data_IF_792285367791
#
_entry.id   IF_792285367791
#
_cell.length_a   1.000
_cell.length_b   1.000
_cell.length_c   1.000
_cell.angle_alpha   90.00
_cell.angle_beta   90.00
_cell.angle_gamma   90.00
#
_symmetry.space_group_name_H-M   'P 1'
#
loop_
_entity.id
_entity.type
_entity.pdbx_description
1 polymer ?
#
# COMPACT_ATOMS: atom_id res chain seq x y z
N UNK A 1 2.38 -12.51 -43.26
CA UNK A 1 2.21 -11.19 -42.23
C UNK A 1 1.03 -11.43 -41.32
N UNK A 2 0.96 -11.85 -40.20
CA UNK A 2 -0.10 -11.84 -39.34
C UNK A 2 -0.69 -10.49 -38.94
N UNK A 3 -2.24 -11.08 -39.17
CA UNK A 3 -2.94 -9.85 -39.13
C UNK A 3 -3.29 -8.78 -37.49
N UNK A 4 -3.15 -7.40 -37.54
CA UNK A 4 -3.67 -6.69 -36.97
C UNK A 4 -4.43 -7.88 -35.05
N UNK A 5 -5.44 -8.09 -35.74
CA UNK A 5 -6.37 -8.85 -34.91
C UNK A 5 -5.21 -10.12 -34.26
N UNK A 6 -4.61 -10.65 -34.82
CA UNK A 6 -3.41 -11.64 -34.07
C UNK A 6 -2.39 -11.01 -33.30
N UNK A 7 -2.02 -9.42 -33.48
CA UNK A 7 -1.15 -8.99 -32.91
C UNK A 7 -1.85 -8.56 -32.16
N UNK A 8 -3.04 -8.44 -31.81
CA UNK A 8 -3.67 -7.52 -30.51
C UNK A 8 -4.05 -9.31 -29.64
N UNK A 9 -4.02 -10.08 -30.27
CA UNK A 9 -4.64 -11.37 -29.62
C UNK A 9 -3.51 -12.28 -28.40
N UNK A 10 -2.13 -11.61 -29.68
CA UNK A 10 -0.68 -12.10 -28.86
C UNK A 10 -0.58 -11.21 -27.66
N UNK A 11 -0.74 -10.14 -27.63
CA UNK A 11 -0.30 -8.66 -26.82
C UNK A 11 -1.27 -8.95 -25.72
N UNK A 12 -2.54 -9.21 -25.95
CA UNK A 12 -3.64 -9.78 -25.23
C UNK A 12 -3.29 -10.92 -24.16
N UNK A 13 -2.74 -12.30 -24.56
CA UNK A 13 -1.88 -13.20 -24.04
C UNK A 13 -0.79 -13.04 -23.25
N UNK A 14 0.20 -12.23 -23.77
CA UNK A 14 1.27 -11.73 -22.78
C UNK A 14 1.17 -11.07 -22.22
N UNK A 15 0.08 -10.04 -22.22
CA UNK A 15 -0.70 -9.41 -20.49
C UNK A 15 -1.21 -10.03 -19.90
N UNK A 16 -1.61 -11.09 -19.85
CA UNK A 16 -1.86 -12.27 -18.99
C UNK A 16 -0.71 -12.28 -17.96
N UNK A 17 0.81 -12.47 -18.53
CA UNK A 17 1.99 -13.03 -17.43
C UNK A 17 2.88 -11.53 -17.24
N UNK A 18 1.96 -10.33 -17.41
CA UNK A 18 2.34 -9.25 -17.30
C UNK A 18 2.38 -8.94 -15.37
N UNK A 19 3.60 -8.27 -15.16
CA UNK A 19 3.74 -7.74 -13.87
C UNK A 19 3.99 -6.49 -13.42
N UNK A 20 3.53 -5.78 -12.51
CA UNK A 20 3.17 -4.51 -12.42
C UNK A 20 4.15 -3.93 -11.28
N UNK A 21 4.87 -2.59 -11.11
CA UNK A 21 5.54 -1.85 -10.25
C UNK A 21 4.35 -1.59 -9.46
N UNK A 22 4.58 -2.00 -8.02
CA UNK A 22 3.37 -1.67 -7.02
C UNK A 22 4.32 -0.77 -5.84
N UNK A 23 3.31 0.38 -5.48
CA UNK A 23 3.98 0.97 -4.36
C UNK A 23 2.60 1.10 -3.75
N UNK A 24 2.41 0.39 -2.31
CA UNK A 24 1.86 1.20 -1.29
C UNK A 24 1.83 2.07 0.21
N UNK A 25 0.50 3.11 0.06
CA UNK A 25 1.22 3.83 1.25
C UNK A 25 -0.41 3.99 2.39
N UNK A 26 0.51 3.97 3.68
CA UNK A 26 -0.70 4.94 4.69
C UNK A 26 -0.78 6.26 4.66
N UNK A 27 -1.67 6.80 4.95
CA UNK A 27 -1.70 8.00 5.28
C UNK A 27 -2.70 8.73 6.13
N UNK A 28 -1.96 9.20 7.50
CA UNK A 28 -2.71 10.18 8.60
C UNK A 28 -3.54 11.05 8.40
N UNK A 29 -4.43 11.28 8.28
CA UNK A 29 -4.66 12.88 8.26
C UNK A 29 -5.25 13.12 9.49
N UNK A 30 -4.39 14.41 10.03
CA UNK A 30 -4.55 15.25 11.09
C UNK A 30 -5.50 16.52 11.55
N UNK A 31 -6.59 16.90 11.82
CA UNK A 31 -7.11 18.15 11.95
C UNK A 31 -7.66 19.03 13.19
N UNK A 32 -6.95 19.70 13.69
CA UNK A 32 -6.07 20.17 13.10
C UNK A 32 -5.01 19.51 13.49
N UNK A 33 -3.89 20.25 12.74
CA UNK A 33 -2.00 20.03 12.54
C UNK A 33 -1.59 19.65 13.85
N UNK A 34 -0.92 18.61 14.40
CA UNK A 34 -0.03 18.68 15.43
C UNK A 34 1.18 19.32 15.47
N UNK A 35 1.84 20.11 16.34
CA UNK A 35 2.81 20.76 16.63
C UNK A 35 3.79 19.51 16.64
N UNK A 36 4.11 18.64 17.62
CA UNK A 36 5.10 17.64 17.23
C UNK A 36 3.95 16.12 16.93
N UNK A 37 4.27 15.84 15.60
CA UNK A 37 3.60 14.23 15.42
C UNK A 37 5.20 13.14 15.88
N UNK A 38 4.10 12.26 16.67
CA UNK A 38 4.70 11.30 16.80
C UNK A 38 5.08 10.48 15.60
N UNK A 39 5.60 10.14 15.08
CA UNK A 39 6.25 9.41 13.78
C UNK A 39 6.70 7.51 14.13
N UNK A 40 7.12 7.52 15.24
CA UNK A 40 8.04 6.32 15.33
C UNK A 40 6.27 5.51 16.20
N UNK A 41 5.52 6.26 17.12
CA UNK A 41 3.97 5.68 17.53
C UNK A 41 2.72 5.85 16.03
N UNK A 42 2.87 5.96 15.46
CA UNK A 42 2.31 5.85 14.07
C UNK A 42 2.68 4.72 13.31
N UNK A 43 4.00 5.01 13.14
CA UNK A 43 4.65 3.55 12.72
C UNK A 43 4.68 2.35 13.37
N UNK A 44 5.38 2.22 15.30
CA UNK A 44 4.49 1.38 15.80
C UNK A 44 2.87 0.88 15.25
N UNK A 45 1.74 1.55 15.57
CA UNK A 45 0.75 1.45 15.28
C UNK A 45 0.15 0.51 14.32
N UNK A 46 1.19 0.92 13.12
CA UNK A 46 0.73 -0.06 11.46
C UNK A 46 1.45 -1.17 12.15
N UNK A 47 2.25 -1.47 12.28
CA UNK A 47 3.32 -2.67 12.71
C UNK A 47 2.40 -3.57 13.54
N UNK A 48 1.43 -3.07 15.04
CA UNK A 48 0.93 -3.65 15.61
C UNK A 48 -0.39 -4.33 14.76
N UNK A 49 -1.24 -3.51 13.91
CA UNK A 49 -2.05 -3.86 13.06
C UNK A 49 -1.82 -4.90 11.79
N UNK A 50 -0.77 -4.71 11.32
CA UNK A 50 -0.72 -5.93 10.53
C UNK A 50 -0.35 -6.94 11.17
N UNK A 51 0.07 -6.92 12.31
CA UNK A 51 0.11 -8.82 13.10
C UNK A 51 -1.43 -9.07 13.05
N UNK A 52 -2.02 -8.48 13.17
CA UNK A 52 -3.57 -8.99 13.50
C UNK A 52 -4.14 -9.48 11.72
N UNK A 53 -3.94 -9.00 10.83
CA UNK A 53 -4.08 -9.82 9.26
C UNK A 53 -3.06 -9.51 8.51
N UNK A 54 -2.21 -10.33 8.86
CA UNK A 54 -0.83 -10.78 7.88
C UNK A 54 -1.47 -10.62 6.53
N UNK A 55 -0.47 -10.04 5.15
CA UNK A 55 -1.09 -10.19 4.20
C UNK A 55 -0.33 -11.81 3.88
N UNK A 56 -1.26 -12.79 2.81
CA UNK A 56 -0.73 -14.13 2.52
C UNK A 56 0.05 -14.24 2.02
N UNK A 57 1.34 -14.92 2.55
CA UNK A 57 1.53 -16.49 1.53
C UNK A 57 1.26 -17.70 1.99
N UNK A 58 0.33 -17.94 0.97
CA UNK A 58 -0.43 -18.86 0.89
C UNK A 58 0.04 -20.16 1.69
N UNK A 59 1.34 -20.10 2.00
CA UNK A 59 2.21 -22.06 1.78
C UNK A 59 3.03 -21.33 3.40
N UNK A 60 2.25 -21.16 4.54
CA UNK A 60 3.14 -20.79 5.85
C UNK A 60 2.48 -22.63 6.86
N UNK A 61 3.60 -23.48 7.08
CA UNK A 61 2.67 -24.13 7.65
C UNK A 61 2.05 -24.02 8.78
N UNK A 62 1.28 -24.90 9.32
CA UNK A 62 0.56 -24.18 11.06
C UNK A 62 1.81 -24.55 11.63
N UNK A 63 1.95 -23.63 12.85
CA UNK A 63 3.08 -23.65 14.09
C UNK A 63 4.23 -22.61 13.55
N UNK A 64 4.44 -22.82 12.54
CA UNK A 64 5.44 -21.67 11.88
C UNK A 64 5.17 -20.11 12.12
N UNK A 65 6.70 -19.42 12.50
CA UNK A 65 6.28 -17.83 12.88
C UNK A 65 6.23 -17.62 11.33
N UNK A 66 5.01 -16.60 11.50
CA UNK A 66 4.76 -15.91 9.41
C UNK A 66 4.96 -14.85 9.56
N UNK A 67 5.96 -14.84 8.62
CA UNK A 67 7.18 -13.75 7.67
C UNK A 67 6.44 -11.94 8.19
N UNK A 68 6.74 -10.96 8.53
CA UNK A 68 5.70 -9.51 8.63
C UNK A 68 5.32 -9.59 7.15
N UNK A 69 4.00 -9.19 7.01
CA UNK A 69 3.50 -8.89 5.58
C UNK A 69 4.08 -7.33 4.85
N UNK A 70 4.55 -6.40 5.93
CA UNK A 70 4.96 -5.48 5.43
C UNK A 70 6.71 -5.56 5.63
N UNK A 71 7.29 -5.95 4.39
CA UNK A 71 8.71 -6.04 4.51
C UNK A 71 9.47 -4.72 4.92
N UNK A 72 9.25 -3.82 4.04
CA UNK A 72 9.61 -2.31 4.50
C UNK A 72 8.50 -1.52 4.88
N UNK A 73 8.82 -0.60 6.08
CA UNK A 73 7.56 0.86 6.28
C UNK A 73 8.68 1.83 6.27
N UNK A 74 8.36 3.05 5.65
CA UNK A 74 9.02 4.14 5.57
C UNK A 74 9.36 4.28 6.77
N UNK A 75 9.80 5.77 7.20
CA UNK A 75 9.71 6.45 8.55
C UNK A 75 8.78 7.43 8.44
N UNK A 76 7.88 7.39 7.36
CA UNK A 76 6.84 8.66 7.96
C UNK A 76 7.39 9.84 7.32
N UNK A 77 6.73 10.52 6.28
CA UNK A 77 7.05 12.13 5.38
C UNK A 77 5.56 13.04 6.29
N UNK A 78 5.95 13.90 6.68
CA UNK A 78 4.54 14.78 7.30
C UNK A 78 4.98 15.84 5.75
N UNK A 79 3.29 16.21 5.44
CA UNK A 79 2.99 17.17 4.60
C UNK A 79 2.32 17.82 4.89
N UNK A 80 2.32 19.49 5.34
CA UNK A 80 1.11 20.29 5.98
C UNK A 80 0.35 20.91 4.40
N UNK A 81 -0.46 20.75 4.20
CA UNK A 81 -1.56 21.30 3.50
C UNK A 81 -2.09 22.15 3.82
N UNK A 82 -2.07 23.56 2.98
CA UNK A 82 -2.67 24.82 3.43
C UNK A 82 -4.38 24.89 3.44
N UNK A 83 -4.70 23.95 2.95
CA UNK A 83 -6.47 23.89 2.89
C UNK A 83 -7.09 24.83 4.48
N UNK A 84 -8.49 24.86 4.06
CA UNK A 84 -9.07 25.62 5.13
C UNK A 84 -10.32 24.52 5.42
N UNK A 85 -9.89 24.10 6.63
CA UNK A 85 -9.14 23.88 7.63
C UNK A 85 -7.82 23.14 7.51
N UNK A 86 -6.88 23.40 7.68
CA UNK A 86 -5.51 23.45 7.20
C UNK A 86 -5.32 21.65 7.84
N UNK A 87 -4.81 20.55 7.05
CA UNK A 87 -4.44 19.49 7.21
C UNK A 87 -2.91 19.20 7.24
N UNK A 88 -2.91 18.03 8.16
CA UNK A 88 -1.43 17.20 8.05
C UNK A 88 -1.75 16.22 7.84
N UNK A 89 -0.76 15.66 6.76
CA UNK A 89 -0.95 14.21 6.41
C UNK A 89 0.63 13.92 6.42
N UNK A 90 0.29 12.40 7.10
CA UNK A 90 1.41 11.93 7.41
C UNK A 90 1.44 10.34 7.05
N UNK A 91 2.49 10.43 5.68
CA UNK A 91 2.38 9.50 4.83
C UNK A 91 3.82 8.30 4.92
N UNK A 92 3.42 6.96 5.02
CA UNK A 92 4.06 6.36 5.06
C UNK A 92 3.97 5.11 4.29
N UNK A 93 5.17 4.96 3.63
CA UNK A 93 5.24 3.77 2.38
C UNK A 93 5.25 2.43 2.79
N UNK A 94 4.15 1.55 2.42
CA UNK A 94 4.61 -0.13 2.70
C UNK A 94 4.60 -0.60 1.82
N UNK A 95 5.96 -1.44 1.50
CA UNK A 95 6.40 -2.20 0.70
C UNK A 95 6.54 -4.08 1.27
N UNK A 96 5.60 -4.52 0.36
CA UNK A 96 5.38 -5.66 0.20
C UNK A 96 6.85 -6.43 -0.61
N UNK A 97 6.86 -7.55 -0.22
CA UNK A 97 7.62 -8.72 -0.41
C UNK A 97 8.54 -8.50 -1.88
N UNK A 98 7.31 -8.20 -2.76
CA UNK A 98 7.46 -8.66 -4.48
C UNK A 98 7.18 -6.61 -4.68
N UNK A 99 8.39 -6.46 -5.08
CA UNK A 99 7.91 -4.88 -5.86
C UNK A 99 7.18 -5.22 -7.43
N UNK A 100 7.15 -6.59 -7.35
CA UNK A 100 6.49 -6.59 -8.89
C UNK A 100 5.43 -7.58 -8.96
N UNK A 101 4.10 -7.36 -9.16
CA UNK A 101 2.97 -8.47 -9.02
C UNK A 101 1.83 -8.29 -10.35
N UNK A 102 1.19 -9.40 -10.29
CA UNK A 102 0.12 -10.26 -11.50
C UNK A 102 -1.02 -8.89 -10.59
N UNK A 103 -2.07 -8.99 -11.47
CA UNK A 103 -2.87 -8.25 -11.23
C UNK A 103 -4.01 -8.82 -9.99
N UNK A 104 -3.93 -10.22 -9.78
CA UNK A 104 -4.82 -10.60 -8.83
C UNK A 104 -4.44 -10.54 -7.05
N UNK A 105 -2.71 -10.58 -7.49
CA UNK A 105 -1.97 -9.86 -6.23
C UNK A 105 -2.17 -8.24 -5.51
N UNK A 106 -1.94 -7.97 -6.73
CA UNK A 106 -2.16 -6.35 -6.73
C UNK A 106 -4.12 -5.91 -5.94
N UNK A 107 -4.97 -6.57 -6.42
CA UNK A 107 -6.24 -6.91 -6.27
C UNK A 107 -6.05 -6.88 -4.80
N UNK A 108 -5.71 -7.82 -4.10
CA UNK A 108 -5.78 -8.38 -2.86
C UNK A 108 -4.44 -7.80 -2.12
N UNK A 109 -3.50 -7.28 -2.36
CA UNK A 109 -2.99 -6.23 -1.71
C UNK A 109 -3.43 -4.86 -1.41
N UNK A 110 -4.50 -4.49 -2.02
CA UNK A 110 -5.14 -3.30 -2.46
C UNK A 110 -6.32 -3.36 -0.75
N UNK A 111 -6.85 -4.68 -0.96
CA UNK A 111 -7.53 -4.98 -0.03
C UNK A 111 -7.11 -4.86 1.69
N UNK A 112 -5.98 -5.35 1.21
CA UNK A 112 -4.86 -5.11 2.80
C UNK A 112 -4.70 -4.08 3.36
N UNK A 113 -4.41 -3.60 1.94
CA UNK A 113 -3.58 -1.68 2.69
C UNK A 113 -5.33 -1.02 3.12
N UNK A 114 -6.41 -1.28 2.22
CA UNK A 114 -8.14 -0.78 3.23
C UNK A 114 -8.02 -1.35 4.21
N UNK A 115 -7.95 -2.81 4.40
CA UNK A 115 -8.34 -3.31 5.58
C UNK A 115 -7.10 -2.42 6.73
N UNK A 116 -6.02 -2.44 6.40
CA UNK A 116 -5.07 -1.70 7.17
C UNK A 116 -5.20 -0.34 7.77
N UNK A 117 -5.66 0.19 6.74
CA UNK A 117 -6.28 1.64 7.05
C UNK A 117 -7.68 1.55 8.09
N UNK A 118 -8.45 0.88 7.76
CA UNK A 118 -9.91 0.75 8.62
C UNK A 118 -9.40 0.31 10.16
N UNK A 119 -8.62 -0.48 10.56
CA UNK A 119 -8.07 -0.93 11.76
C UNK A 119 -7.36 -0.17 12.49
N UNK A 120 -6.79 1.06 11.62
CA UNK A 120 -5.94 2.36 12.20
C UNK A 120 -6.65 3.00 12.27
N UNK A 121 -7.99 3.37 11.87
CA UNK A 121 -8.69 4.09 11.98
C UNK A 121 -9.57 4.33 13.55
N UNK A 122 -9.81 2.71 14.24
CA UNK A 122 -10.65 2.20 15.13
C UNK A 122 -10.13 3.02 16.71
N UNK A 123 -10.67 3.63 16.80
CA UNK A 123 -10.61 4.25 18.25
C UNK A 123 -9.55 3.72 19.20
N UNK A 124 -8.52 4.18 19.39
CA UNK A 124 -7.80 4.11 20.80
C UNK A 124 -7.87 4.77 21.70
N UNK A 125 -7.46 4.47 23.12
CA UNK A 125 -7.92 5.08 24.32
C UNK A 125 -7.09 6.41 24.50
N UNK A 126 -6.02 6.74 23.32
CA UNK A 126 -5.02 7.98 23.27
C UNK A 126 -6.13 9.23 23.00
N UNK A 127 -6.10 10.46 23.50
CA UNK A 127 -6.89 12.08 22.93
C UNK A 127 -6.39 12.26 21.59
N UNK A 128 -5.30 11.77 21.04
CA UNK A 128 -4.04 12.41 19.25
C UNK A 128 -5.06 11.53 18.47
N UNK A 129 -6.34 11.26 18.24
CA UNK A 129 -6.67 9.93 16.93
C UNK A 129 -6.45 11.22 15.67
N UNK A 130 -6.28 10.50 14.46
CA UNK A 130 -6.46 11.27 13.36
C UNK A 130 -7.45 11.24 12.93
N UNK A 131 -8.24 11.77 11.96
CA UNK A 131 -9.48 12.61 11.58
C UNK A 131 -9.59 11.97 10.36
N UNK A 132 -8.86 10.76 9.60
CA UNK A 132 -9.38 10.19 8.65
C UNK A 132 -8.09 9.10 8.43
N UNK A 133 -8.07 8.10 8.35
CA UNK A 133 -6.87 7.16 7.68
C UNK A 133 -6.79 6.90 6.03
N UNK A 134 -6.22 7.12 5.35
CA UNK A 134 -6.18 6.35 3.78
C UNK A 134 -5.44 5.38 3.55
N UNK A 135 -6.01 4.56 2.87
CA UNK A 135 -4.87 3.20 1.66
C UNK A 135 -4.88 4.22 0.43
N UNK A 136 -3.58 4.32 -0.08
CA UNK A 136 -3.26 4.26 -1.81
C UNK A 136 -2.47 3.79 -2.38
N UNK A 137 -2.64 3.05 -3.49
CA UNK A 137 -1.60 2.07 -3.82
C UNK A 137 -1.73 2.77 -5.55
N UNK A 138 -0.17 2.73 -5.84
CA UNK A 138 0.15 3.14 -7.28
C UNK A 138 0.37 1.92 -8.17
N UNK A 139 0.14 1.98 -9.21
CA UNK A 139 0.37 0.79 -9.89
C UNK A 139 1.25 1.67 -10.88
N UNK A 140 2.10 1.03 -11.23
CA UNK A 140 3.41 1.36 -12.31
C UNK A 140 3.51 -0.02 -13.47
N UNK A 141 2.78 0.41 -14.88
CA UNK A 141 2.80 -0.65 -16.05
C UNK A 141 3.96 0.22 -16.99
N UNK A 142 5.06 -0.17 -16.92
CA UNK A 142 6.31 -0.18 -18.40
C UNK A 142 6.08 -1.02 -19.54
N UNK A 143 5.57 -0.18 -20.82
CA UNK A 143 5.70 -1.34 -22.11
C UNK A 143 7.12 -0.46 -22.38
N UNK A 144 7.99 -0.97 -23.07
CA UNK A 144 8.61 -0.57 -24.34
C UNK A 144 8.90 -1.10 -25.45
N UNK A 145 8.88 0.02 -26.43
CA UNK A 145 8.59 -0.42 -28.14
C UNK A 145 10.26 -0.37 -28.57
N UNK A 146 10.16 -1.30 -29.76
CA UNK A 146 11.48 -0.73 -30.59
C UNK A 146 11.32 -0.21 -31.51
N UNK A 147 12.39 0.58 -31.85
CA UNK A 147 11.84 0.90 -33.31
C UNK A 147 12.44 0.37 -34.38
N UNK A 148 11.99 0.65 -35.67
CA UNK A 148 12.26 -0.39 -36.55
C UNK A 148 13.66 -0.04 -36.96
#
# INVERSE_FOLDING_TARGET
>A
MSTLTEKIRQAVAEMKDRRYGVKGEIVFVFKPPLENPDLDALRSSIKEVDKLFPWKEDDVPDGAEKPPSIFYLGNGQVVVHNFHPKEQHIWFSVHPRYDSMRRGQIYAYEKYLAKLAEELMKPKQNNYWPASVRSVITIKAVTSFKAF
#
